data_IF_145255545084
#
_entry.id   IF_145255545084
#
_cell.length_a   1.000
_cell.length_b   1.000
_cell.length_c   1.000
_cell.angle_alpha   90.00
_cell.angle_beta   90.00
_cell.angle_gamma   90.00
#
_symmetry.space_group_name_H-M   'P 1'
#
loop_
_entity.id
_entity.type
_entity.pdbx_description
1 polymer ?
#
# COMPACT_ATOMS: atom_id res chain seq x y z
N UNK A 1 18.91 15.29 -4.35
CA UNK A 1 19.63 13.89 -4.59
C UNK A 1 18.48 12.76 -4.45
N UNK A 2 18.20 12.19 -5.00
CA UNK A 2 17.03 10.57 -4.37
C UNK A 2 17.78 9.07 -4.45
N UNK A 3 18.37 8.47 -3.72
CA UNK A 3 18.93 7.44 -4.09
C UNK A 3 17.82 6.27 -4.67
N UNK A 4 16.75 6.32 -4.38
CA UNK A 4 15.73 5.61 -5.07
C UNK A 4 15.24 5.64 -6.35
N UNK A 5 15.67 6.90 -6.87
CA UNK A 5 15.31 7.74 -8.55
C UNK A 5 16.41 7.04 -8.89
N UNK A 6 17.91 7.63 -8.65
CA UNK A 6 19.22 7.19 -9.36
C UNK A 6 19.32 5.26 -9.30
N UNK A 7 18.48 4.53 -8.41
CA UNK A 7 18.48 3.06 -8.99
C UNK A 7 18.32 2.55 -10.73
N UNK A 8 17.42 3.93 -10.93
CA UNK A 8 16.61 3.64 -12.60
C UNK A 8 17.66 3.83 -13.07
N UNK A 9 18.92 4.56 -13.06
CA UNK A 9 20.15 4.52 -14.12
C UNK A 9 20.97 3.39 -14.41
N UNK A 10 20.58 2.27 -12.96
CA UNK A 10 21.58 0.86 -12.89
C UNK A 10 20.65 0.07 -13.47
N UNK A 11 19.21 0.71 -13.83
CA UNK A 11 18.16 -0.65 -14.28
C UNK A 11 17.91 -0.99 -13.31
N UNK A 12 17.69 -0.70 -11.64
CA UNK A 12 16.74 -1.40 -10.83
C UNK A 12 15.89 -0.82 -10.43
N UNK A 13 15.35 -1.39 -10.12
CA UNK A 13 13.47 -0.94 -9.78
C UNK A 13 13.29 -1.51 -8.50
N UNK A 14 12.98 -0.25 -7.48
CA UNK A 14 12.44 -0.19 -6.13
C UNK A 14 10.99 -0.54 -5.86
N UNK A 15 10.44 -1.31 -5.02
CA UNK A 15 9.55 -1.57 -4.83
C UNK A 15 8.98 -1.62 -3.18
N UNK A 16 8.06 -1.13 -2.86
CA UNK A 16 7.53 -1.36 -1.62
C UNK A 16 7.40 -1.99 -1.10
N UNK A 17 7.46 -2.85 -0.16
CA UNK A 17 6.76 -4.34 0.76
C UNK A 17 6.01 -4.16 1.54
N UNK A 18 5.55 -3.85 1.75
CA UNK A 18 3.38 -3.12 2.03
C UNK A 18 2.45 -2.64 1.24
N UNK A 19 1.85 -2.92 2.16
CA UNK A 19 -0.09 -2.10 1.37
C UNK A 19 -0.58 -1.26 2.73
N UNK A 20 -1.45 -0.19 2.56
CA UNK A 20 -2.01 0.42 3.52
C UNK A 20 -3.13 0.81 2.34
N UNK A 21 -4.87 0.69 2.89
CA UNK A 21 -5.52 1.48 1.97
C UNK A 21 -5.26 2.98 1.60
N UNK A 22 -5.21 3.36 3.31
CA UNK A 22 -4.99 4.92 3.29
C UNK A 22 -3.99 5.66 2.62
N UNK A 23 -2.88 5.15 1.82
CA UNK A 23 -1.42 5.23 0.67
C UNK A 23 -2.80 5.90 -0.61
N UNK A 24 -4.29 4.92 -0.92
CA UNK A 24 -4.56 5.02 -2.28
C UNK A 24 -5.57 6.11 -1.72
N UNK A 25 -5.99 6.72 -0.83
CA UNK A 25 -6.74 7.31 -0.66
C UNK A 25 -6.56 8.82 -0.28
N UNK A 26 -4.77 8.83 0.23
CA UNK A 26 -4.33 10.32 0.91
C UNK A 26 -3.73 10.68 0.01
N UNK A 27 -3.30 10.22 -1.56
CA UNK A 27 -2.43 10.71 -2.41
C UNK A 27 -0.73 10.35 -2.11
N UNK A 28 -0.58 9.55 -0.89
CA UNK A 28 0.87 8.65 -0.78
C UNK A 28 1.21 8.19 -1.53
N UNK A 29 0.37 7.08 -1.98
CA UNK A 29 0.94 6.26 -3.05
C UNK A 29 1.52 7.20 -4.19
N UNK A 30 0.81 8.12 -4.69
CA UNK A 30 0.99 9.04 -6.18
C UNK A 30 2.61 9.38 -5.72
N UNK A 31 2.51 10.53 -4.48
CA UNK A 31 3.63 10.91 -4.46
C UNK A 31 5.04 10.06 -4.19
N UNK A 32 4.84 8.58 -3.82
CA UNK A 32 5.74 7.59 -4.29
C UNK A 32 5.93 7.35 -5.66
N UNK A 33 5.30 7.28 -6.32
CA UNK A 33 5.69 6.99 -7.37
C UNK A 33 6.24 7.84 -8.30
N UNK A 34 5.75 9.54 -7.81
CA UNK A 34 6.16 10.75 -8.72
C UNK A 34 7.31 11.24 -7.87
N UNK A 35 7.94 11.67 -6.95
CA UNK A 35 8.81 11.91 -6.08
C UNK A 35 10.25 10.53 -5.83
N UNK A 36 9.93 9.75 -5.50
CA UNK A 36 10.60 8.39 -5.18
C UNK A 36 11.01 7.69 -6.09
N UNK A 37 9.59 7.53 -6.90
CA UNK A 37 10.21 6.53 -8.46
C UNK A 37 9.29 5.36 -8.16
N UNK A 38 8.63 4.81 -7.25
CA UNK A 38 8.18 3.60 -6.66
C UNK A 38 7.98 2.83 -8.20
N UNK A 39 8.19 1.65 -8.33
CA UNK A 39 7.63 0.89 -9.49
C UNK A 39 6.77 -0.18 -8.90
N UNK A 40 6.59 -0.70 -7.87
CA UNK A 40 5.75 -1.48 -7.66
C UNK A 40 5.37 -1.63 -6.20
N UNK A 41 4.32 -2.53 -5.66
CA UNK A 41 4.57 -3.01 -4.30
C UNK A 41 4.17 -4.36 -4.04
N UNK A 42 4.35 -5.13 -2.68
CA UNK A 42 3.92 -6.34 -2.66
C UNK A 42 3.53 -6.17 -1.08
N UNK A 43 2.23 -7.43 -1.57
CA UNK A 43 1.71 -7.93 -0.39
C UNK A 43 1.29 -9.48 -0.34
N UNK A 44 1.13 -10.09 0.93
CA UNK A 44 1.50 -11.09 1.28
C UNK A 44 0.78 -11.31 2.07
N UNK A 45 -0.21 -12.52 3.02
CA UNK A 45 -0.66 -13.10 4.21
C UNK A 45 -0.24 -11.99 5.27
N UNK A 46 0.69 -12.25 5.33
CA UNK A 46 1.11 -11.59 6.71
C UNK A 46 1.19 -10.30 6.71
N UNK A 47 1.16 -9.08 5.58
CA UNK A 47 1.18 -7.49 5.46
C UNK A 47 -0.15 -7.58 5.48
N UNK A 48 -1.48 -8.45 4.98
CA UNK A 48 -3.00 -8.30 4.73
C UNK A 48 -3.29 -8.19 6.58
N UNK A 49 -2.65 -9.26 7.21
CA UNK A 49 -2.80 -9.82 8.54
C UNK A 49 -3.23 -8.19 9.59
N UNK A 50 -1.89 -7.47 8.90
CA UNK A 50 -1.06 -6.30 9.81
C UNK A 50 -1.82 -5.07 9.05
N UNK A 51 -1.89 -5.26 8.22
CA UNK A 51 -3.10 -3.65 7.16
C UNK A 51 -4.42 -3.47 7.83
N UNK A 52 -4.99 -4.99 7.74
CA UNK A 52 -6.77 -4.80 8.42
C UNK A 52 -6.66 -5.21 9.80
N UNK A 53 -6.00 -5.79 10.91
CA UNK A 53 -6.03 -6.08 12.16
C UNK A 53 -5.10 -4.89 13.02
N UNK A 54 -4.25 -4.81 12.42
CA UNK A 54 -2.89 -3.66 12.57
C UNK A 54 -3.47 -2.03 12.58
N UNK A 55 -4.49 -1.53 12.09
CA UNK A 55 -4.44 -0.43 11.62
C UNK A 55 -6.49 -0.37 11.47
N UNK A 56 -6.97 0.56 11.29
CA UNK A 56 -8.24 1.71 10.74
C UNK A 56 -8.79 1.67 9.12
N UNK A 57 -7.82 0.99 8.94
CA UNK A 57 -7.66 1.23 7.01
C UNK A 57 -8.88 0.62 6.51
N UNK A 58 -9.51 -0.14 6.95
CA UNK A 58 -10.48 -1.35 6.20
C UNK A 58 -11.85 -1.42 7.55
N UNK A 59 -11.35 -0.66 8.10
CA UNK A 59 -13.41 -0.75 9.44
C UNK A 59 -14.22 -0.30 8.61
N UNK A 60 -13.97 0.86 8.12
CA UNK A 60 -15.41 1.25 7.48
C UNK A 60 -16.09 0.06 6.79
N UNK A 61 -15.11 -0.47 5.99
CA UNK A 61 -15.76 -1.56 4.70
C UNK A 61 -16.12 -2.41 5.37
N UNK A 62 -15.12 -3.18 6.68
CA UNK A 62 -15.46 -4.65 7.23
C UNK A 62 -17.05 -4.24 8.06
N UNK A 63 -17.13 -3.23 8.32
CA UNK A 63 -18.98 -3.08 8.86
C UNK A 63 -19.54 -2.70 7.68
N UNK A 64 -19.73 -2.39 6.98
CA UNK A 64 -19.92 -1.87 5.93
C UNK A 64 -20.55 -3.68 5.02
N UNK A 65 -19.56 -4.59 5.10
CA UNK A 65 -19.96 -6.25 4.28
C UNK A 65 -20.55 -6.53 5.38
N UNK A 66 -20.10 -6.67 6.55
CA UNK A 66 -21.32 -7.42 7.92
C UNK A 66 -22.45 -6.96 7.85
N UNK A 67 -23.15 -5.19 7.50
CA UNK A 67 -24.08 -5.09 7.26
C UNK A 67 -25.06 -5.46 6.06
N UNK A 68 -24.14 -5.99 5.03
CA UNK A 68 -25.01 -6.48 3.96
C UNK A 68 -24.94 -8.23 4.10
N UNK A 69 -24.48 -8.54 5.25
CA UNK A 69 -24.40 -9.87 5.25
C UNK A 69 -23.90 -10.76 4.80
N UNK A 70 -22.44 -10.42 4.25
CA UNK A 70 -21.14 -11.51 3.70
C UNK A 70 -20.98 -11.73 5.32
N UNK A 71 -20.30 -13.04 5.06
CA UNK A 71 -19.46 -14.05 5.56
C UNK A 71 -18.10 -13.02 5.53
N UNK A 72 -17.29 -12.99 6.72
CA UNK A 72 -16.20 -12.47 7.06
C UNK A 72 -15.83 -13.77 7.81
#
# INVERSE_FOLDING_TARGET
MNPLVELQAYGQSFWYDNIRRKFLNDGTLQNLIDEDGLRGMTSNPSIFEKAIGQSDDYDEQIKQEVQAGKDV
#
